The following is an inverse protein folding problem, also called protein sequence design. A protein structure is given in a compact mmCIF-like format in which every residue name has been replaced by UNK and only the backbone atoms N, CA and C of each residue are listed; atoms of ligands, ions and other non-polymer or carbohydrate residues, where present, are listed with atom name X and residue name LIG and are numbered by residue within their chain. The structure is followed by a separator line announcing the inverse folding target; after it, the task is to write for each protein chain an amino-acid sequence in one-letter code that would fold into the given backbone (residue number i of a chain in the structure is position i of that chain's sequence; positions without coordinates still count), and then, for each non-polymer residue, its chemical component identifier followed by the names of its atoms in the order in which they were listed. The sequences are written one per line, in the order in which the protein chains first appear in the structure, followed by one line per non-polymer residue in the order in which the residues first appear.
data_IF_489206520724
#
_entry.id   IF_489206520724
#
_cell.length_a   1.000
_cell.length_b   1.000
_cell.length_c   1.000
_cell.angle_alpha   90.00
_cell.angle_beta   90.00
_cell.angle_gamma   90.00
#
_symmetry.space_group_name_H-M   'P 1'
#
loop_
_entity.id
_entity.type
_entity.pdbx_description
1 polymer ?
#
# COMPACT_ATOMS: atom_id res chain seq x y z
N UNK A 1 33.08 54.44 8.97
CA UNK A 1 32.47 52.90 9.31
C UNK A 1 31.07 52.79 8.84
N UNK A 2 30.96 52.46 8.03
CA UNK A 2 29.56 51.73 7.52
C UNK A 2 29.90 50.28 6.77
N UNK A 3 29.52 49.31 8.13
CA UNK A 3 29.44 47.59 8.07
C UNK A 3 28.00 47.90 7.24
N UNK A 4 28.42 46.55 5.97
CA UNK A 4 28.05 45.94 5.41
C UNK A 4 26.77 44.69 5.88
N UNK A 5 25.30 44.80 5.57
CA UNK A 5 24.60 43.83 5.97
C UNK A 5 24.73 42.90 4.36
N UNK A 6 25.31 41.47 4.75
CA UNK A 6 25.10 41.16 3.85
C UNK A 6 23.41 40.11 4.03
N UNK A 7 22.91 39.94 2.96
CA UNK A 7 21.31 39.06 3.43
C UNK A 7 21.48 37.11 2.60
N UNK A 8 22.17 36.97 3.58
CA UNK A 8 22.06 35.23 3.57
C UNK A 8 21.30 34.91 3.28
N UNK A 9 20.47 34.48 2.09
CA UNK A 9 19.82 33.66 1.64
C UNK A 9 19.45 32.33 2.36
N UNK A 10 18.69 31.62 3.40
CA UNK A 10 18.06 31.00 3.94
C UNK A 10 17.80 30.18 3.26
N UNK A 11 18.69 28.89 2.75
CA UNK A 11 17.93 27.49 2.27
C UNK A 11 17.12 26.95 3.18
N UNK A 12 15.72 26.89 2.07
CA UNK A 12 14.54 26.68 3.00
C UNK A 12 14.84 25.43 3.27
N UNK A 13 14.96 25.06 4.63
CA UNK A 13 14.93 23.59 5.60
C UNK A 13 12.97 23.59 5.53
N UNK A 14 12.76 22.73 4.10
CA UNK A 14 11.13 22.27 4.43
C UNK A 14 10.96 22.14 5.73
N UNK A 15 9.86 22.64 6.75
CA UNK A 15 9.27 22.17 7.63
C UNK A 15 8.94 20.63 7.99
N UNK A 16 9.65 20.10 9.09
CA UNK A 16 9.14 18.82 9.40
C UNK A 16 7.57 19.37 9.89
N UNK A 17 6.73 18.16 10.05
CA UNK A 17 5.49 17.92 10.07
C UNK A 17 5.24 18.72 12.36
N UNK A 18 4.81 19.60 12.48
CA UNK A 18 5.08 20.81 13.79
C UNK A 18 4.38 20.15 14.97
N UNK A 19 4.76 18.42 15.52
CA UNK A 19 3.92 18.33 16.46
C UNK A 19 5.22 18.00 17.48
N UNK A 20 5.17 19.50 18.25
CA UNK A 20 6.62 19.66 19.16
C UNK A 20 6.43 18.64 20.16
N UNK A 21 7.12 17.74 20.49
CA UNK A 21 7.20 16.52 21.39
C UNK A 21 5.97 16.35 22.38
N UNK A 22 4.73 16.87 21.58
CA UNK A 22 3.88 16.94 22.53
C UNK A 22 2.83 15.70 22.48
N UNK A 23 1.82 15.31 23.18
CA UNK A 23 1.05 14.10 23.55
C UNK A 23 0.06 13.63 22.21
N UNK A 24 0.82 13.53 20.83
CA UNK A 24 -0.20 12.80 20.45
C UNK A 24 -0.73 11.67 20.28
N UNK A 25 -2.36 11.64 20.45
CA UNK A 25 -2.69 10.28 20.99
C UNK A 25 -4.21 9.95 19.75
N UNK A 26 -4.68 9.14 20.30
CA UNK A 26 -6.10 8.70 19.51
C UNK A 26 -6.89 9.64 19.63
N UNK A 27 -7.07 10.24 20.82
CA UNK A 27 -7.82 11.47 20.99
C UNK A 27 -8.00 12.44 20.08
N UNK A 28 -6.84 12.82 19.46
CA UNK A 28 -6.64 13.98 18.43
C UNK A 28 -7.38 13.53 17.28
N UNK A 29 -7.95 12.47 17.23
CA UNK A 29 -8.49 12.10 15.61
C UNK A 29 -9.82 12.03 15.82
N UNK A 30 -10.71 12.40 14.45
CA UNK A 30 -12.38 12.10 14.69
C UNK A 30 -12.61 11.19 15.14
N UNK A 31 -13.67 10.62 15.79
CA UNK A 31 -14.15 9.63 16.06
C UNK A 31 -14.95 8.64 15.06
N UNK A 32 -14.55 7.38 15.40
CA UNK A 32 -14.64 6.64 14.49
C UNK A 32 -13.27 6.50 13.78
N UNK A 33 -11.91 6.66 13.73
CA UNK A 33 -10.94 6.72 13.29
C UNK A 33 -10.33 5.70 13.71
N UNK A 34 -9.69 4.45 12.84
CA UNK A 34 -9.51 3.04 13.21
C UNK A 34 -7.81 3.14 12.94
N UNK A 35 -6.98 2.85 14.55
CA UNK A 35 -5.82 2.52 13.84
C UNK A 35 -5.72 0.78 14.10
N UNK A 36 -4.65 0.43 13.26
CA UNK A 36 -4.63 -1.28 13.33
C UNK A 36 -2.99 -1.67 12.96
N UNK A 37 -2.93 -2.78 12.21
CA UNK A 37 -1.64 -3.37 11.93
C UNK A 37 -2.29 -4.28 10.71
N UNK A 38 -0.87 -4.25 10.07
CA UNK A 38 -1.38 -5.43 8.66
C UNK A 38 -0.75 -6.20 8.97
N UNK A 39 -1.41 -7.66 7.74
CA UNK A 39 0.10 -8.52 7.33
C UNK A 39 -0.89 -8.94 5.98
N UNK A 40 0.32 -9.80 5.39
CA UNK A 40 -0.35 -10.36 4.07
C UNK A 40 -0.11 -12.51 4.07
N UNK A 41 -1.22 -12.84 3.54
CA UNK A 41 -0.95 -14.43 3.63
C UNK A 41 -0.01 -15.11 3.34
N UNK A 42 0.74 -14.66 2.10
CA UNK A 42 1.96 -15.99 1.93
C UNK A 42 3.40 -14.95 2.49
N UNK A 43 2.96 -13.77 3.26
CA UNK A 43 4.24 -13.42 4.01
C UNK A 43 4.02 -13.89 5.57
N UNK A 44 3.09 -13.93 5.81
CA UNK A 44 2.90 -14.53 7.07
C UNK A 44 2.61 -16.14 8.06
N UNK A 45 1.54 -17.13 6.77
CA UNK A 45 0.63 -18.26 7.22
C UNK A 45 1.52 -19.44 6.98
N UNK A 46 2.21 -19.64 6.54
CA UNK A 46 3.57 -20.42 6.15
C UNK A 46 2.64 -21.71 5.49
N UNK A 47 2.43 -23.15 5.70
CA UNK A 47 1.48 -23.85 5.50
C UNK A 47 1.42 -24.30 4.02
N UNK A 48 2.29 -24.22 3.22
CA UNK A 48 2.26 -23.50 1.75
C UNK A 48 1.57 -25.19 1.45
N UNK A 49 1.61 -26.47 1.88
CA UNK A 49 1.50 -27.24 1.25
C UNK A 49 0.59 -28.36 1.86
N UNK A 50 0.02 -28.03 3.03
CA UNK A 50 -1.27 -28.22 4.21
C UNK A 50 -2.33 -28.13 3.85
N UNK A 51 -2.89 -29.04 3.96
CA UNK A 51 -4.61 -28.94 3.94
C UNK A 51 -5.37 -28.79 2.55
N UNK A 52 -4.68 -29.65 1.71
CA UNK A 52 -4.92 -29.05 0.13
C UNK A 52 -4.77 -27.50 -0.49
N UNK A 53 -3.93 -27.19 0.16
CA UNK A 53 -3.75 -25.92 -0.15
C UNK A 53 -2.96 -25.86 -1.59
N UNK A 54 -3.17 -24.95 -3.11
CA UNK A 54 -2.61 -25.70 -4.21
C UNK A 54 -1.19 -24.45 -4.30
N UNK A 55 -0.36 -24.63 -5.25
CA UNK A 55 0.70 -23.56 -5.23
C UNK A 55 0.94 -22.40 -6.42
N UNK A 56 1.90 -21.36 -5.77
CA UNK A 56 1.19 -19.92 -6.58
C UNK A 56 2.75 -19.51 -7.11
N UNK A 57 2.59 -18.30 -7.91
CA UNK A 57 3.59 -17.39 -8.34
C UNK A 57 4.53 -17.26 -6.99
N UNK A 58 3.88 -16.93 -5.64
CA UNK A 58 4.92 -16.53 -5.00
C UNK A 58 5.07 -18.34 -3.96
N UNK A 59 4.00 -19.01 -3.81
CA UNK A 59 4.22 -20.38 -3.56
C UNK A 59 2.08 -21.11 -3.13
N UNK A 60 1.28 -20.51 -3.66
CA UNK A 60 -0.49 -20.99 -3.67
C UNK A 60 -1.28 -19.66 -2.85
N UNK A 61 -1.61 -18.76 -3.85
CA UNK A 61 -3.10 -18.39 -3.67
C UNK A 61 -4.06 -19.27 -2.35
N UNK A 62 -4.25 -20.98 -3.48
CA UNK A 62 -5.22 -21.68 -3.09
C UNK A 62 -5.36 -21.76 -1.94
N UNK A 63 -5.69 -21.57 -0.56
CA UNK A 63 -6.09 -22.37 0.49
C UNK A 63 -7.80 -22.33 0.22
N UNK A 64 -8.38 -21.92 -1.02
CA UNK A 64 -9.90 -21.91 -1.46
C UNK A 64 -10.06 -22.93 -2.63
N UNK A 65 -9.17 -22.32 -3.93
CA UNK A 65 -9.37 -23.20 -4.75
C UNK A 65 -7.58 -23.66 -5.53
N UNK A 66 -7.69 -25.21 -5.10
CA UNK A 66 -6.49 -25.76 -5.13
C UNK A 66 -6.18 -25.76 -6.94
N UNK A 67 -7.16 -25.85 -7.67
CA UNK A 67 -7.14 -25.92 -8.94
C UNK A 67 -7.26 -24.45 -10.13
N UNK A 68 -7.36 -23.33 -8.88
CA UNK A 68 -7.33 -21.83 -9.34
C UNK A 68 -8.83 -21.61 -9.71
N UNK A 69 -9.88 -22.47 -10.17
CA UNK A 69 -10.79 -22.15 -10.06
C UNK A 69 -12.17 -22.92 -9.23
N UNK A 70 -13.49 -22.47 -9.39
CA UNK A 70 -14.85 -22.94 -8.22
C UNK A 70 -15.08 -24.65 -8.91
N UNK A 71 -14.75 -24.35 -10.30
CA UNK A 71 -15.24 -25.88 -10.93
C UNK A 71 -14.18 -26.85 -10.63
N UNK A 72 -12.73 -26.66 -10.43
CA UNK A 72 -11.60 -27.38 -9.96
C UNK A 72 -12.09 -27.85 -8.31
N UNK A 73 -13.04 -27.32 -7.55
CA UNK A 73 -13.39 -27.39 -6.43
C UNK A 73 -12.61 -26.41 -5.25
N UNK A 74 -13.72 -25.87 -4.26
CA UNK A 74 -13.61 -25.56 -3.19
C UNK A 74 -12.95 -26.31 -1.74
N UNK A 75 -11.94 -25.43 -1.34
CA UNK A 75 -11.39 -26.07 0.02
C UNK A 75 -11.85 -25.73 0.96
N UNK A 76 -12.63 -26.29 2.16
CA UNK A 76 -12.94 -26.09 2.92
C UNK A 76 -12.04 -25.53 4.00
N UNK A 77 -11.15 -26.49 4.40
CA UNK A 77 -10.38 -26.36 5.43
C UNK A 77 -9.78 -24.68 5.33
N UNK A 78 -9.57 -24.45 3.85
CA UNK A 78 -9.47 -22.88 3.87
C UNK A 78 -10.21 -21.81 4.25
N UNK A 79 -11.93 -21.87 3.73
CA UNK A 79 -12.70 -21.70 4.32
C UNK A 79 -12.87 -21.67 6.37
N UNK A 80 -12.60 -22.46 6.52
CA UNK A 80 -12.78 -22.65 8.15
C UNK A 80 -11.91 -21.57 8.48
N UNK A 81 -10.30 -21.68 8.31
CA UNK A 81 -9.32 -20.94 8.54
C UNK A 81 -9.56 -19.59 9.22
N UNK A 82 -9.90 -18.85 7.85
CA UNK A 82 -10.49 -17.65 7.91
C UNK A 82 -11.86 -17.44 8.35
N UNK A 83 -12.56 -18.56 8.71
CA UNK A 83 -13.74 -18.19 10.05
C UNK A 83 -13.23 -18.11 11.14
N UNK A 84 -12.28 -18.92 11.62
CA UNK A 84 -11.78 -19.06 12.74
C UNK A 84 -11.33 -17.79 13.28
N UNK A 85 -10.11 -17.16 12.19
CA UNK A 85 -9.43 -16.20 12.21
C UNK A 85 -10.80 -14.52 12.57
N UNK A 86 -11.16 -14.52 11.74
CA UNK A 86 -12.75 -13.29 11.58
C UNK A 86 -13.43 -13.80 12.95
N UNK A 87 -13.50 -14.24 13.71
CA UNK A 87 -14.57 -14.86 14.42
C UNK A 87 -13.38 -14.59 15.68
N UNK A 88 -12.41 -14.91 15.76
CA UNK A 88 -11.75 -14.86 17.12
C UNK A 88 -11.27 -13.12 16.92
N UNK A 89 -11.06 -12.25 15.88
CA UNK A 89 -10.63 -10.70 15.80
C UNK A 89 -11.86 -10.20 16.62
N UNK A 90 -12.89 -10.59 16.02
CA UNK A 90 -14.18 -9.88 16.26
C UNK A 90 -14.93 -10.02 17.60
N UNK A 91 -14.58 -11.81 18.51
CA UNK A 91 -14.57 -11.72 19.63
C UNK A 91 -13.79 -10.87 20.69
N UNK A 92 -12.64 -10.52 19.95
CA UNK A 92 -11.34 -9.74 20.71
C UNK A 92 -11.91 -8.01 20.53
N UNK A 93 -13.01 -7.73 19.88
CA UNK A 93 -13.47 -6.27 18.84
C UNK A 93 -12.44 -5.84 18.50
N UNK A 94 -11.67 -6.68 17.59
CA UNK A 94 -10.83 -6.10 16.33
C UNK A 94 -11.75 -6.09 14.96
N UNK A 95 -11.77 -5.00 14.29
CA UNK A 95 -12.33 -4.80 13.03
C UNK A 95 -11.38 -5.53 11.54
N UNK A 96 -12.03 -6.31 11.17
CA UNK A 96 -11.65 -7.23 10.00
C UNK A 96 -11.44 -6.31 8.97
N UNK A 97 -10.40 -6.40 8.09
CA UNK A 97 -9.82 -5.58 6.98
C UNK A 97 -9.42 -6.54 6.07
N UNK A 98 -10.51 -7.07 5.61
CA UNK A 98 -9.86 -7.82 4.32
C UNK A 98 -9.12 -7.77 2.94
N UNK A 99 -8.19 -7.96 2.53
CA UNK A 99 -7.07 -7.87 1.09
C UNK A 99 -8.10 -9.10 -0.10
N UNK A 100 -8.60 -9.35 -0.50
CA UNK A 100 -8.84 -9.94 -1.57
C UNK A 100 -7.22 -10.63 -1.98
N UNK A 101 -6.44 -9.93 -2.86
CA UNK A 101 -5.37 -10.34 -3.46
C UNK A 101 -4.07 -9.48 -3.09
N UNK A 102 -3.44 -10.44 -2.41
CA UNK A 102 -2.09 -9.60 -2.00
C UNK A 102 -1.04 -9.74 -3.01
N UNK A 103 -0.75 -10.03 -4.06
CA UNK A 103 0.59 -9.97 -4.86
C UNK A 103 0.31 -11.51 -5.50
N UNK A 104 -0.21 -12.60 -5.09
CA UNK A 104 -0.18 -13.87 -4.76
C UNK A 104 -1.57 -14.59 -6.01
N UNK A 105 -1.43 -14.79 -7.31
CA UNK A 105 -2.33 -15.06 -8.52
C UNK A 105 -2.08 -17.01 -8.40
N UNK A 106 -3.22 -17.47 -8.44
CA UNK A 106 -3.22 -19.01 -8.90
C UNK A 106 -2.06 -19.32 -9.60
N UNK A 107 -1.38 -20.34 -9.44
CA UNK A 107 -0.53 -20.12 -10.84
C UNK A 107 -1.02 -21.81 -11.37
N UNK A 108 -2.31 -22.54 -11.24
CA UNK A 108 -3.26 -22.96 -11.98
C UNK A 108 -3.75 -21.81 -13.43
N UNK A 109 -4.51 -20.65 -13.00
CA UNK A 109 -3.92 -19.62 -13.62
C UNK A 109 -3.50 -18.78 -14.59
N UNK A 110 -1.93 -18.93 -13.61
CA UNK A 110 -0.86 -18.47 -14.43
C UNK A 110 -0.33 -19.22 -15.58
N UNK A 111 -0.11 -20.91 -15.23
CA UNK A 111 0.15 -21.67 -16.34
C UNK A 111 -1.21 -21.60 -17.13
N UNK A 112 -2.32 -21.81 -17.15
CA UNK A 112 -3.32 -21.61 -17.95
C UNK A 112 -3.57 -21.00 -19.19
N UNK A 113 -3.34 -19.87 -18.52
CA UNK A 113 -3.28 -18.35 -19.60
C UNK A 113 -2.29 -16.74 -19.63
N UNK A 114 -1.89 -17.13 -18.07
CA UNK A 114 -0.71 -15.60 -17.59
C UNK A 114 -1.37 -15.49 -16.84
N UNK A 115 -2.00 -15.55 -16.29
CA UNK A 115 -2.93 -14.64 -15.09
C UNK A 115 -3.21 -13.96 -15.61
N UNK A 116 -2.65 -12.47 -14.54
CA UNK A 116 -3.40 -10.78 -15.57
C UNK A 116 -2.50 -10.23 -16.85
N UNK A 117 -1.92 -11.58 -17.27
CA UNK A 117 -1.55 -11.36 -18.78
C UNK A 117 -3.24 -11.46 -19.87
N UNK A 118 -4.07 -11.99 -19.04
CA UNK A 118 -4.93 -12.47 -20.08
C UNK A 118 -6.83 -11.82 -19.46
N UNK A 119 -7.58 -11.31 -20.12
CA UNK A 119 -8.87 -10.96 -19.45
C UNK A 119 -9.21 -11.94 -19.14
N UNK A 120 -9.19 -12.94 -19.51
CA UNK A 120 -10.12 -14.14 -18.58
C UNK A 120 -9.93 -14.30 -17.35
N UNK A 121 -8.96 -13.31 -16.38
CA UNK A 121 -8.88 -13.69 -15.13
C UNK A 121 -9.52 -12.56 -14.33
N UNK A 122 -10.36 -11.92 -15.02
CA UNK A 122 -11.15 -10.91 -14.58
C UNK A 122 -12.61 -12.15 -14.40
N UNK A 123 -13.22 -12.78 -14.60
CA UNK A 123 -14.10 -13.71 -14.40
C UNK A 123 -13.93 -14.45 -13.31
N UNK A 124 -12.11 -15.18 -13.34
CA UNK A 124 -12.03 -16.05 -12.35
C UNK A 124 -11.90 -14.99 -11.27
N UNK A 125 -11.48 -14.16 -10.95
CA UNK A 125 -11.25 -13.00 -9.82
C UNK A 125 -12.39 -12.78 -9.40
N UNK A 126 -13.35 -12.55 -9.95
CA UNK A 126 -15.11 -12.62 -10.10
C UNK A 126 -15.58 -13.77 -9.05
N UNK A 127 -15.33 -14.46 -9.46
CA UNK A 127 -15.99 -15.73 -9.17
C UNK A 127 -15.27 -15.96 -7.27
N UNK A 128 -14.05 -15.89 -7.26
CA UNK A 128 -13.27 -15.73 -5.87
C UNK A 128 -14.30 -15.26 -5.43
N UNK A 129 -13.91 -13.46 -5.52
CA UNK A 129 -14.75 -12.57 -4.55
C UNK A 129 -15.96 -12.91 -4.36
N UNK A 130 -17.13 -13.50 -5.29
CA UNK A 130 -18.53 -13.64 -4.74
C UNK A 130 -18.18 -15.14 -3.66
N UNK A 131 -17.31 -15.64 -4.04
CA UNK A 131 -16.94 -17.18 -2.68
C UNK A 131 -16.97 -16.23 -1.33
N UNK A 132 -15.90 -15.29 -1.38
CA UNK A 132 -15.75 -14.26 -0.13
C UNK A 132 -16.49 -13.79 0.12
N UNK A 133 -17.53 -12.97 -0.31
CA UNK A 133 -18.54 -12.32 0.18
C UNK A 133 -19.42 -13.13 0.48
N UNK A 134 -20.50 -14.15 -0.23
CA UNK A 134 -20.91 -14.70 0.74
C UNK A 134 -20.35 -15.66 1.79
N UNK A 135 -19.24 -15.97 1.76
CA UNK A 135 -18.85 -16.95 3.18
C UNK A 135 -18.43 -15.92 4.42
N UNK A 136 -17.63 -14.81 4.30
CA UNK A 136 -17.06 -14.05 5.24
C UNK A 136 -18.12 -12.28 5.40
N UNK A 137 -18.99 -12.16 4.27
CA UNK A 137 -19.38 -10.96 4.35
C UNK A 137 -20.43 -10.33 5.22
N UNK A 138 -20.70 -11.53 5.78
CA UNK A 138 -22.02 -11.27 6.95
C UNK A 138 -21.01 -10.65 8.10
N UNK A 139 -19.67 -10.76 8.45
CA UNK A 139 -19.00 -10.34 9.51
C UNK A 139 -17.89 -9.31 9.24
N UNK A 140 -17.41 -9.44 7.73
CA UNK A 140 -16.36 -8.30 7.26
C UNK A 140 -17.10 -7.18 6.64
N UNK A 141 -16.44 -6.18 6.95
CA UNK A 141 -17.19 -4.61 6.82
C UNK A 141 -16.29 -3.89 6.04
N UNK A 142 -15.09 -4.44 5.61
CA UNK A 142 -14.00 -3.54 5.05
C UNK A 142 -13.29 -4.59 4.12
N UNK A 143 -13.30 -4.59 2.76
CA UNK A 143 -12.80 -4.77 1.61
C UNK A 143 -11.54 -4.13 0.71
N UNK A 144 -10.67 -5.08 0.85
CA UNK A 144 -9.72 -4.01 -0.41
C UNK A 144 -9.47 -5.57 -1.78
N UNK A 145 -9.89 -5.02 -2.68
CA UNK A 145 -9.88 -5.85 -3.72
C UNK A 145 -8.21 -6.04 -4.31
N UNK A 146 -7.68 -5.35 -4.11
CA UNK A 146 -6.26 -5.27 -4.72
C UNK A 146 -5.25 -4.73 -4.24
N UNK A 147 -4.21 -5.39 -3.55
CA UNK A 147 -3.04 -4.46 -2.73
C UNK A 147 -1.99 -4.29 -3.89
N UNK A 148 -1.56 -2.96 -3.81
CA UNK A 148 -0.34 -2.58 -4.29
C UNK A 148 -0.30 -2.96 -6.18
N UNK A 149 -1.46 -2.94 -6.81
CA UNK A 149 -1.10 -2.95 -8.55
C UNK A 149 -0.51 -2.55 -8.90
N UNK A 150 0.43 -1.47 -8.88
CA UNK A 150 1.64 -0.75 -9.41
C UNK A 150 3.06 -1.92 -9.28
N UNK A 151 2.82 -2.22 -8.33
CA UNK A 151 3.85 -3.05 -7.55
C UNK A 151 3.99 -4.72 -8.05
N UNK A 152 2.96 -4.92 -8.43
CA UNK A 152 2.22 -6.16 -8.72
C UNK A 152 2.80 -6.26 -10.72
N UNK A 153 2.58 -5.31 -10.98
CA UNK A 153 2.75 -4.55 -12.80
C UNK A 153 4.28 -4.68 -12.77
N UNK A 154 4.31 -4.15 -11.97
CA UNK A 154 5.86 -3.48 -12.30
C UNK A 154 7.05 -3.98 -11.74
N UNK A 155 7.70 -4.92 -10.41
CA UNK A 155 7.79 -5.86 -10.55
C UNK A 155 7.80 -6.89 -10.87
N UNK A 156 6.68 -7.45 -11.26
CA UNK A 156 6.53 -8.94 -11.41
C UNK A 156 6.70 -9.24 -13.01
N UNK A 157 6.35 -7.77 -13.91
CA UNK A 157 6.32 -7.71 -15.64
C UNK A 157 7.35 -6.99 -16.37
N UNK A 158 7.93 -5.99 -15.25
CA UNK A 158 8.83 -4.92 -16.40
C UNK A 158 10.41 -4.91 -15.38
N UNK A 159 10.56 -5.79 -14.32
CA UNK A 159 11.93 -5.89 -13.88
C UNK A 159 11.96 -7.01 -13.23
N UNK A 160 11.13 -7.96 -13.49
CA UNK A 160 11.15 -9.58 -13.15
C UNK A 160 11.49 -9.75 -11.56
N UNK A 161 11.92 -8.69 -10.47
CA UNK A 161 11.96 -8.92 -8.78
C UNK A 161 10.47 -9.95 -8.41
N UNK A 162 9.36 -9.75 -8.71
CA UNK A 162 8.76 -10.26 -8.29
C UNK A 162 7.93 -11.09 -9.16
N UNK A 163 7.69 -12.75 -8.32
CA UNK A 163 7.28 -13.54 -9.46
C UNK A 163 5.69 -13.14 -10.41
N UNK A 164 6.21 -13.37 -11.47
CA UNK A 164 6.18 -14.51 -12.19
C UNK A 164 7.63 -13.99 -12.96
N UNK A 165 8.24 -13.03 -12.48
CA UNK A 165 9.83 -13.03 -12.63
C UNK A 165 9.86 -12.52 -14.41
N UNK A 166 9.33 -11.94 -14.75
CA UNK A 166 9.62 -11.61 -16.30
C UNK A 166 9.43 -10.06 -16.48
N UNK A 167 10.53 -9.88 -17.79
CA UNK A 167 11.02 -8.50 -18.15
C UNK A 167 11.81 -8.91 -19.54
N UNK A 168 11.94 -7.90 -20.65
CA UNK A 168 12.68 -8.13 -21.38
C UNK A 168 14.21 -8.39 -21.53
N UNK A 169 14.45 -9.27 -22.07
CA UNK A 169 15.52 -9.59 -22.77
C UNK A 169 16.88 -8.41 -22.39
N UNK A 170 16.96 -7.37 -23.21
CA UNK A 170 17.99 -6.48 -23.54
C UNK A 170 18.37 -6.03 -22.12
N UNK A 171 17.19 -5.50 -21.43
CA UNK A 171 17.74 -5.38 -19.83
C UNK A 171 18.70 -6.59 -19.04
N UNK A 172 19.28 -7.43 -19.76
CA UNK A 172 19.72 -8.09 -18.86
C UNK A 172 19.92 -9.04 -17.30
N UNK A 173 18.50 -8.65 -16.68
CA UNK A 173 18.03 -9.08 -15.68
C UNK A 173 17.77 -10.50 -15.60
N UNK A 174 17.60 -10.71 -14.56
CA UNK A 174 17.49 -12.61 -14.37
C UNK A 174 16.01 -12.93 -13.85
N UNK A 175 15.77 -12.24 -15.24
CA UNK A 175 13.99 -13.20 -14.99
C UNK A 175 13.48 -14.24 -16.20
N UNK A 176 12.43 -14.37 -16.25
CA UNK A 176 12.11 -15.89 -16.73
C UNK A 176 11.37 -15.35 -18.11
N UNK A 177 11.47 -14.29 -18.87
CA UNK A 177 11.42 -13.89 -20.22
C UNK A 177 10.60 -12.64 -20.00
N UNK A 178 9.41 -12.15 -21.16
CA UNK A 178 8.86 -11.40 -21.47
C UNK A 178 9.00 -10.48 -21.80
N UNK A 179 7.88 -9.36 -22.05
CA UNK A 179 8.07 -7.94 -22.82
C UNK A 179 7.61 -6.91 -22.11
N UNK A 180 8.71 -6.15 -21.21
CA UNK A 180 8.87 -5.04 -20.45
C UNK A 180 8.00 -3.70 -21.16
N UNK A 181 7.84 -3.34 -22.02
CA UNK A 181 7.15 -2.69 -22.82
C UNK A 181 5.76 -2.77 -23.16
N UNK A 182 5.07 -3.82 -23.19
CA UNK A 182 3.43 -4.36 -22.84
C UNK A 182 3.06 -4.74 -21.57
N UNK A 183 3.25 -6.07 -21.39
CA UNK A 183 3.26 -6.67 -20.12
C UNK A 183 2.64 -6.09 -19.10
N UNK A 184 3.47 -5.41 -18.39
CA UNK A 184 2.82 -4.03 -17.13
C UNK A 184 1.67 -3.48 -17.47
N UNK A 185 1.37 -3.10 -18.81
CA UNK A 185 0.23 -2.35 -18.98
C UNK A 185 -1.20 -3.32 -19.32
N UNK A 186 -0.82 -4.50 -20.18
CA UNK A 186 -1.93 -5.24 -20.03
C UNK A 186 -2.32 -5.89 -18.71
N UNK A 187 -1.30 -6.24 -17.59
CA UNK A 187 -1.54 -6.37 -16.21
C UNK A 187 -2.10 -5.64 -15.46
N UNK A 188 -1.58 -4.22 -15.43
CA UNK A 188 -2.69 -3.37 -14.60
C UNK A 188 -3.99 -2.83 -15.33
N UNK A 189 -4.21 -3.07 -16.41
CA UNK A 189 -5.63 -3.24 -16.98
C UNK A 189 -6.24 -3.96 -16.78
N UNK A 190 -5.94 -5.22 -16.93
CA UNK A 190 -7.08 -6.48 -16.48
C UNK A 190 -6.72 -6.38 -14.90
N UNK A 191 -6.19 -5.81 -14.00
CA UNK A 191 -6.38 -5.55 -12.66
C UNK A 191 -7.02 -4.52 -12.49
N UNK A 192 -7.68 -3.51 -13.27
CA UNK A 192 -8.39 -2.41 -13.19
C UNK A 192 -10.15 -2.97 -13.67
N UNK A 193 -9.87 -3.47 -14.89
CA UNK A 193 -11.35 -4.20 -14.97
C UNK A 193 -11.64 -5.43 -13.70
N UNK A 194 -10.65 -6.17 -13.52
CA UNK A 194 -11.04 -7.14 -12.22
C UNK A 194 -11.54 -6.52 -11.30
N UNK A 195 -11.01 -5.76 -10.55
CA UNK A 195 -11.35 -4.24 -9.70
C UNK A 195 -12.72 -3.87 -9.87
N UNK A 196 -12.91 -3.39 -10.58
CA UNK A 196 -14.52 -2.65 -11.20
C UNK A 196 -15.12 -4.13 -11.47
N UNK A 197 -15.28 -4.89 -11.85
CA UNK A 197 -16.31 -5.80 -11.77
C UNK A 197 -16.71 -6.49 -10.74
N UNK A 198 -15.71 -6.52 -9.89
CA UNK A 198 -15.73 -7.38 -7.92
C UNK A 198 -16.44 -5.94 -7.50
N UNK A 199 -16.05 -4.86 -7.53
CA UNK A 199 -16.85 -4.05 -6.57
C UNK A 199 -18.06 -3.88 -7.71
N UNK A 200 -18.73 -3.70 -9.09
CA UNK A 200 -19.87 -3.80 -9.48
C UNK A 200 -20.97 -5.22 -8.71
N UNK A 201 -20.00 -6.23 -8.32
CA UNK A 201 -20.83 -7.36 -7.92
C UNK A 201 -20.99 -7.02 -6.53
N UNK A 202 -20.35 -6.55 -5.97
CA UNK A 202 -20.51 -6.05 -4.28
C UNK A 202 -21.79 -5.23 -3.86
N UNK A 203 -21.70 -4.25 -4.78
CA UNK A 203 -22.75 -3.38 -4.86
C UNK A 203 -23.77 -3.60 -5.12
N UNK A 204 -24.16 -4.54 -6.24
CA UNK A 204 -25.17 -4.73 -6.95
C UNK A 204 -26.03 -6.06 -5.86
N UNK A 205 -24.76 -6.84 -5.13
CA UNK A 205 -25.30 -8.86 -4.78
C UNK A 205 -25.30 -8.35 -3.22
N UNK A 206 -24.03 -7.70 -2.70
CA UNK A 206 -23.83 -7.80 -1.17
C UNK A 206 -24.43 -6.27 -0.20
N UNK A 207 -23.84 -5.05 -0.96
CA UNK A 207 -23.49 -4.19 -0.27
C UNK A 207 -25.12 -3.78 0.59
N UNK A 208 -26.35 -3.79 0.02
CA UNK A 208 -27.27 -3.70 0.80
C UNK A 208 -27.51 -4.69 1.93
N UNK A 209 -27.85 -5.77 2.16
CA UNK A 209 -27.42 -6.78 2.82
C UNK A 209 -26.31 -6.89 3.68
N UNK A 210 -25.46 -6.65 3.68
CA UNK A 210 -24.02 -6.74 4.01
C UNK A 210 -23.59 -5.45 4.77
N UNK A 211 -23.67 -4.37 4.69
CA UNK A 211 -23.34 -2.80 4.82
C UNK A 211 -22.04 -2.59 4.59
N UNK A 212 -21.10 -3.44 3.59
CA UNK A 212 -19.52 -2.97 4.02
C UNK A 212 -19.41 -2.02 3.23
N UNK A 213 -18.34 -1.92 3.12
CA UNK A 213 -17.60 -0.70 2.11
C UNK A 213 -16.12 -1.66 1.15
N UNK A 214 -15.93 -1.10 -0.14
CA UNK A 214 -14.77 -1.86 -0.79
C UNK A 214 -14.42 -1.00 -1.59
N UNK A 215 -13.12 -1.51 -1.42
CA UNK A 215 -12.12 -0.12 -2.34
C UNK A 215 -10.57 -1.21 -2.39
N UNK A 216 -9.57 -0.48 -2.94
CA UNK A 216 -8.39 -0.61 -3.62
C UNK A 216 -7.97 -0.01 -2.89
N UNK A 217 -6.28 -1.03 -2.74
CA UNK A 217 -4.98 -0.25 -2.00
C UNK A 217 -3.76 0.20 -2.71
N UNK A 218 -3.15 1.68 -3.29
CA UNK A 218 -2.62 1.74 -3.88
C UNK A 218 -1.06 1.91 -2.88
N UNK A 219 0.17 1.90 -3.43
CA UNK A 219 1.24 2.48 -3.05
C UNK A 219 1.93 3.40 -3.77
N UNK A 220 2.74 4.43 -3.53
CA UNK A 220 3.09 5.24 -4.13
C UNK A 220 4.28 6.28 -2.79
N UNK A 221 5.50 6.34 -3.69
CA UNK A 221 6.19 7.26 -2.88
C UNK A 221 5.64 8.65 -3.20
N UNK A 222 5.88 9.93 -2.00
CA UNK A 222 5.59 11.37 -2.70
C UNK A 222 7.56 11.69 -3.67
N UNK A 223 7.09 12.20 -4.37
CA UNK A 223 7.75 13.07 -5.42
C UNK A 223 8.21 14.86 -5.43
N UNK A 224 9.64 14.91 -4.81
CA UNK A 224 10.14 16.10 -5.12
C UNK A 224 10.36 16.30 -6.59
N UNK A 225 10.26 17.37 -6.68
CA UNK A 225 11.55 17.80 -8.16
C UNK A 225 12.81 17.59 -7.62
N UNK A 226 13.79 17.13 -8.59
CA UNK A 226 15.19 17.18 -8.29
C UNK A 226 16.35 18.62 -7.77
N UNK A 227 15.26 19.61 -8.79
CA UNK A 227 15.54 20.98 -8.81
C UNK A 227 14.34 21.48 -9.21
N UNK A 228 14.29 23.29 -9.25
CA UNK A 228 13.06 24.12 -9.75
C UNK A 228 13.44 24.28 -11.59
N UNK A 229 13.99 23.23 -11.77
CA UNK A 229 13.70 23.98 -13.20
C UNK A 229 12.69 22.99 -13.67
N UNK A 230 11.83 23.42 -15.07
CA UNK A 230 11.08 23.14 -15.54
C UNK A 230 10.61 21.76 -15.61
N UNK A 231 11.12 20.92 -16.52
CA UNK A 231 11.79 19.61 -16.50
C UNK A 231 11.72 18.83 -15.76
N UNK A 232 12.15 18.64 -14.28
CA UNK A 232 12.30 18.18 -13.19
C UNK A 232 10.82 18.21 -12.44
N UNK A 233 10.00 19.52 -12.80
CA UNK A 233 9.03 19.72 -11.83
C UNK A 233 7.61 18.71 -12.52
N UNK A 234 7.82 18.88 -14.18
CA UNK A 234 7.06 17.85 -15.12
C UNK A 234 7.63 16.78 -15.10
N UNK A 235 9.21 16.66 -14.35
CA UNK A 235 9.26 14.74 -13.81
C UNK A 235 8.82 14.61 -12.98
N UNK A 236 8.42 15.12 -11.78
CA UNK A 236 7.74 15.02 -10.92
C UNK A 236 6.39 14.65 -11.38
N UNK A 237 5.51 15.03 -11.74
CA UNK A 237 4.41 15.41 -12.61
C UNK A 237 4.10 13.69 -12.99
N UNK A 238 4.85 13.42 -13.80
CA UNK A 238 5.24 12.05 -14.87
C UNK A 238 5.37 10.72 -14.37
N UNK A 239 6.50 11.04 -13.16
CA UNK A 239 6.24 9.66 -11.63
C UNK A 239 5.40 9.61 -11.11
N UNK A 240 4.83 10.74 -10.44
CA UNK A 240 3.25 10.84 -9.50
C UNK A 240 1.89 10.17 -11.09
N UNK A 241 1.96 10.52 -11.81
CA UNK A 241 1.32 9.93 -13.24
C UNK A 241 1.68 8.10 -13.17
N UNK A 242 2.46 7.67 -13.63
CA UNK A 242 3.03 6.53 -13.71
C UNK A 242 3.06 5.88 -12.48
N UNK A 243 2.89 6.27 -11.47
CA UNK A 243 2.96 5.30 -10.20
C UNK A 243 1.77 5.68 -9.28
N UNK A 244 1.06 6.14 -8.92
CA UNK A 244 -0.52 6.94 -8.78
C UNK A 244 -1.52 6.69 -9.81
N UNK A 245 -1.32 7.63 -10.26
CA UNK A 245 -2.18 8.23 -11.67
C UNK A 245 -2.38 6.85 -12.84
N UNK A 246 -2.01 5.78 -12.71
CA UNK A 246 -1.94 5.33 -13.53
C UNK A 246 -3.03 4.35 -13.23
N UNK A 247 -3.32 3.98 -11.84
CA UNK A 247 -4.79 3.23 -10.98
C UNK A 247 -5.63 4.14 -11.08
N UNK A 248 -5.28 5.58 -10.01
CA UNK A 248 -6.24 6.41 -9.56
C UNK A 248 -7.16 7.33 -10.48
N UNK A 249 -6.56 7.80 -11.59
CA UNK A 249 -7.32 8.46 -13.07
C UNK A 249 -8.86 7.94 -13.75
N UNK A 250 -8.11 6.32 -14.26
CA UNK A 250 -8.87 5.86 -14.64
C UNK A 250 -9.91 5.15 -13.69
N UNK A 251 -10.04 5.19 -12.17
CA UNK A 251 -11.14 4.84 -11.82
C UNK A 251 -11.89 6.43 -10.99
N UNK A 252 -11.19 7.55 -11.48
CA UNK A 252 -11.94 8.72 -11.43
C UNK A 252 -12.43 9.54 -12.56
N UNK A 253 -11.65 9.20 -13.67
CA UNK A 253 -12.19 9.93 -14.53
C UNK A 253 -12.38 9.08 -16.35
N UNK A 254 -12.30 7.62 -15.96
CA UNK A 254 -12.51 6.46 -16.83
C UNK A 254 -10.96 7.13 -18.09
N UNK A 255 -10.34 7.11 -17.95
CA UNK A 255 -9.12 7.49 -18.46
C UNK A 255 -7.76 7.21 -17.90
N UNK A 256 -6.53 6.88 -18.16
CA UNK A 256 -5.45 6.64 -18.19
C UNK A 256 -4.78 8.62 -18.04
N UNK A 257 -3.83 8.78 -17.36
CA UNK A 257 -3.05 9.81 -17.24
C UNK A 257 -2.50 10.49 -19.00
N UNK A 258 -2.90 11.67 -19.07
CA UNK A 258 -2.57 11.95 -20.71
C UNK A 258 -0.77 11.84 -20.96
N UNK A 259 -0.26 12.16 -19.82
CA UNK A 259 1.53 12.01 -20.03
C UNK A 259 1.93 10.65 -20.42
N UNK A 260 0.82 9.57 -19.46
CA UNK A 260 1.15 7.66 -20.17
C UNK A 260 0.80 7.53 -21.71
N UNK A 261 -0.56 8.04 -22.23
CA UNK A 261 -1.07 8.01 -23.25
C UNK A 261 -0.35 8.48 -24.24
N UNK A 262 0.45 9.92 -24.12
CA UNK A 262 1.37 10.27 -25.24
C UNK A 262 2.65 9.55 -25.32
N UNK A 263 2.81 8.82 -24.10
CA UNK A 263 4.01 8.11 -24.13
C UNK A 263 4.39 6.51 -24.59
N UNK A 264 3.16 5.99 -23.77
CA UNK A 264 2.96 4.44 -23.76
C UNK A 264 2.48 4.55 -25.64
N UNK A 265 1.56 5.50 -25.52
CA UNK A 265 0.98 5.27 -27.33
C UNK A 265 -0.01 3.78 -27.27
N UNK A 266 0.07 3.03 -28.42
CA UNK A 266 -0.65 2.00 -29.22
C UNK A 266 -0.44 1.04 -27.95
N UNK A 267 0.89 0.73 -26.75
CA UNK A 267 0.95 -0.33 -26.18
C UNK A 267 0.08 0.04 -24.93
N UNK A 268 -0.38 0.79 -24.63
CA UNK A 268 -1.67 1.07 -23.12
C UNK A 268 -3.02 0.73 -24.03
N UNK A 269 -3.52 -0.11 -23.60
CA UNK A 269 -4.75 -0.64 -23.45
C UNK A 269 -5.28 0.32 -23.49
N UNK A 270 -6.40 0.71 -24.38
CA UNK A 270 -7.57 1.30 -24.56
C UNK A 270 -9.41 0.98 -24.09
N UNK A 271 -9.63 1.51 -22.77
CA UNK A 271 -11.39 1.22 -22.42
C UNK A 271 -12.52 1.21 -23.65
N UNK A 272 -12.94 0.58 -23.55
CA UNK A 272 -14.28 0.55 -23.83
C UNK A 272 -15.03 1.83 -23.40
N UNK A 273 -16.46 1.72 -23.83
CA UNK A 273 -17.45 2.85 -22.73
C UNK A 273 -18.19 2.06 -21.77
N UNK A 274 -18.61 0.86 -21.91
CA UNK A 274 -19.07 0.14 -20.92
C UNK A 274 -17.82 -0.17 -20.00
N UNK A 275 -16.47 -0.73 -20.02
CA UNK A 275 -15.66 -0.94 -19.05
C UNK A 275 -15.18 0.55 -18.44
N UNK A 276 -15.37 1.69 -19.10
CA UNK A 276 -15.53 3.36 -18.30
C UNK A 276 -16.33 3.36 -17.40
N UNK A 277 -17.71 2.70 -17.83
CA UNK A 277 -19.16 3.24 -16.53
C UNK A 277 -18.81 2.08 -16.08
N UNK A 278 -18.27 1.13 -15.16
CA UNK A 278 -18.10 0.28 -14.72
C UNK A 278 -16.96 0.51 -13.62
N UNK A 279 -15.51 1.37 -14.35
CA UNK A 279 -15.23 1.54 -13.20
C UNK A 279 -14.43 2.96 -12.30
N UNK A 280 -15.43 4.12 -13.48
CA UNK A 280 -15.81 5.64 -12.91
C UNK A 280 -16.00 5.03 -11.68
N UNK A 281 -15.34 5.81 -10.88
CA UNK A 281 -16.08 5.89 -8.94
C UNK A 281 -16.30 4.17 -8.59
N UNK A 282 -15.49 3.20 -9.01
CA UNK A 282 -15.82 1.80 -8.73
C UNK A 282 -15.35 1.86 -7.03
N UNK A 283 -15.17 2.45 -6.09
CA UNK A 283 -14.53 2.12 -4.85
C UNK A 283 -15.59 3.01 -3.75
N UNK A 284 -15.78 2.82 -2.57
CA UNK A 284 -15.69 3.49 -1.19
C UNK A 284 -15.01 4.30 -0.45
N UNK A 285 -13.62 3.67 -1.03
CA UNK A 285 -12.44 4.70 0.15
C UNK A 285 -11.65 3.75 -0.87
N UNK A 286 -10.44 4.48 -0.86
CA UNK A 286 -8.88 4.20 -1.27
C UNK A 286 -7.93 3.43 0.27
N UNK A 287 -7.50 2.24 -0.04
CA UNK A 287 -6.45 2.18 0.77
C UNK A 287 -5.08 2.33 0.44
N UNK A 288 -4.37 3.19 0.88
CA UNK A 288 -3.15 3.92 0.53
C UNK A 288 -1.61 3.44 1.38
N UNK A 289 -0.17 2.90 0.68
CA UNK A 289 0.71 2.41 1.42
C UNK A 289 1.77 3.34 0.92
N UNK A 290 2.09 3.98 2.11
CA UNK A 290 3.33 5.10 2.24
C UNK A 290 4.63 4.53 2.84
N UNK A 291 5.46 4.68 2.24
CA UNK A 291 6.62 4.56 3.01
C UNK A 291 7.92 5.39 3.06
N UNK A 292 7.95 6.59 1.89
CA UNK A 292 8.93 7.91 1.44
C UNK A 292 8.59 8.53 0.79
N UNK A 293 9.68 8.98 0.38
CA UNK A 293 9.52 10.27 -0.60
C UNK A 293 10.81 9.92 -1.50
N UNK A 294 10.96 9.88 -2.84
CA UNK A 294 11.74 10.48 -3.77
C UNK A 294 12.47 11.47 -4.28
N UNK A 295 13.75 11.35 -4.91
CA UNK A 295 13.09 12.81 -6.07
C UNK A 295 13.47 12.45 -7.69
N UNK A 296 12.87 12.70 -8.38
CA UNK A 296 12.71 12.77 -9.36
C UNK A 296 13.39 13.79 -10.39
N UNK A 297 13.83 13.23 -11.00
CA UNK A 297 14.21 14.32 -12.46
C UNK A 297 14.14 13.99 -13.91
N UNK A 298 14.23 14.79 -14.82
CA UNK A 298 13.74 14.34 -16.01
C UNK A 298 15.13 13.48 -16.93
N UNK A 299 14.71 12.55 -17.10
CA UNK A 299 15.77 11.35 -18.06
C UNK A 299 15.25 11.06 -19.45
N UNK A 300 15.71 12.09 -20.61
CA UNK A 300 14.74 11.50 -21.54
C UNK A 300 15.31 10.29 -21.84
N UNK A 301 15.06 9.08 -22.22
CA UNK A 301 15.57 8.33 -22.88
C UNK A 301 14.73 7.94 -24.36
N UNK A 302 15.68 7.03 -25.31
CA UNK A 302 16.68 5.90 -25.42
C UNK A 302 15.73 5.13 -25.91
N UNK A 303 16.05 4.36 -26.86
CA UNK A 303 15.72 3.87 -28.31
C UNK A 303 15.34 2.44 -27.72
N UNK A 304 15.10 2.20 -26.60
CA UNK A 304 14.26 0.83 -26.27
C UNK A 304 13.01 0.95 -25.56
N UNK A 305 11.51 0.97 -25.74
CA UNK A 305 10.64 0.99 -24.78
C UNK A 305 10.52 0.08 -24.12
N UNK A 306 9.83 0.41 -22.72
CA UNK A 306 9.50 -0.65 -21.48
C UNK A 306 8.84 0.45 -20.38
N UNK A 307 8.20 0.18 -19.43
CA UNK A 307 7.68 0.79 -18.36
C UNK A 307 9.14 1.53 -17.61
N UNK A 308 10.25 1.00 -17.11
CA UNK A 308 11.31 2.00 -17.00
C UNK A 308 11.79 2.99 -17.68
N UNK A 309 11.00 3.25 -19.20
CA UNK A 309 12.03 4.09 -19.91
C UNK A 309 10.83 5.33 -20.75
N UNK A 310 9.82 4.72 -20.69
CA UNK A 310 8.26 5.40 -21.20
C UNK A 310 8.13 6.74 -20.78
N UNK A 311 8.32 6.68 -18.97
CA UNK A 311 7.96 7.87 -18.05
C UNK A 311 8.81 9.16 -18.77
N UNK A 312 10.22 9.09 -18.89
CA UNK A 312 11.43 9.84 -19.05
C UNK A 312 11.41 10.24 -18.33
N UNK A 313 12.03 9.80 -16.85
CA UNK A 313 12.13 9.98 -15.40
C UNK A 313 13.34 8.80 -14.85
N UNK A 314 13.81 9.46 -13.88
CA UNK A 314 14.53 8.99 -13.28
C UNK A 314 14.39 9.02 -11.48
N UNK A 315 14.81 8.64 -10.76
CA UNK A 315 14.40 8.50 -9.62
C UNK A 315 15.41 8.34 -8.49
N UNK A 316 15.76 9.50 -7.59
CA UNK A 316 16.72 8.82 -6.39
C UNK A 316 16.67 9.04 -5.08
N UNK A 317 17.05 8.82 -4.10
CA UNK A 317 16.77 9.13 -2.72
C UNK A 317 17.92 10.33 -2.47
N UNK A 318 18.41 11.09 -3.16
CA UNK A 318 20.05 12.07 -2.69
C UNK A 318 19.82 12.66 -3.80
N UNK A 319 20.09 14.15 -3.80
CA UNK A 319 20.76 15.22 -4.06
C UNK A 319 21.77 15.60 -3.78
N UNK A 320 22.72 15.83 -4.62
CA UNK A 320 24.26 16.68 -4.28
C UNK A 320 24.46 16.05 -3.39
N UNK A 321 24.49 14.17 -3.23
CA UNK A 321 25.39 13.50 -1.77
C UNK A 321 23.98 13.45 -0.69
N UNK A 322 23.23 14.31 -0.58
CA UNK A 322 22.43 14.61 0.53
C UNK A 322 21.18 13.27 0.70
N UNK A 323 21.22 13.11 0.92
CA UNK A 323 19.52 12.12 1.13
C UNK A 323 18.44 12.69 1.64
N UNK A 324 17.15 12.75 0.81
CA UNK A 324 15.81 13.58 1.17
C UNK A 324 15.01 13.17 2.36
N UNK A 325 15.73 12.40 2.74
CA UNK A 325 15.46 12.04 3.95
C UNK A 325 16.54 11.26 4.90
N UNK A 326 16.19 10.73 6.52
CA UNK A 326 17.23 9.55 6.81
C UNK A 326 16.61 8.06 6.22
N UNK A 327 17.59 7.39 5.87
CA UNK A 327 17.59 6.12 5.03
C UNK A 327 17.62 5.13 6.07
N UNK A 328 16.49 4.15 5.76
CA UNK A 328 16.54 3.38 6.42
C UNK A 328 17.30 2.05 7.06
N UNK A 329 17.78 1.63 7.55
CA UNK A 329 19.76 0.96 7.58
C UNK A 329 19.50 -0.18 7.09
N UNK A 330 20.20 0.12 5.84
CA UNK A 330 20.69 -0.88 4.67
C UNK A 330 19.39 -1.25 3.65
N UNK A 331 18.21 -0.13 3.91
CA UNK A 331 17.35 -0.15 2.44
C UNK A 331 17.97 0.81 1.77
N UNK A 332 17.76 -0.12 0.01
CA UNK A 332 17.24 1.05 -0.55
C UNK A 332 16.34 1.73 -1.38
N UNK A 333 15.08 1.28 -0.59
CA UNK A 333 14.10 1.95 -1.06
C UNK A 333 13.40 3.06 -0.02
N UNK A 334 13.63 2.98 1.01
CA UNK A 334 12.99 3.66 2.12
C UNK A 334 14.08 4.78 2.42
N UNK A 335 13.61 5.95 2.53
CA UNK A 335 14.33 7.49 3.09
C UNK A 335 12.72 8.16 4.00
N UNK A 336 12.70 7.93 5.01
CA UNK A 336 12.03 8.35 6.08
C UNK A 336 11.70 9.82 5.60
N UNK A 337 10.42 10.39 5.19
CA UNK A 337 10.02 11.44 5.09
C UNK A 337 8.58 11.78 5.16
N UNK A 338 7.83 11.78 6.36
CA UNK A 338 6.87 11.90 7.06
C UNK A 338 5.94 13.18 6.30
N UNK A 339 6.45 14.63 6.39
CA UNK A 339 5.93 15.04 5.65
C UNK A 339 5.42 14.93 3.71
N UNK A 340 6.48 13.88 3.44
CA UNK A 340 5.40 13.55 2.22
C UNK A 340 4.36 13.00 2.21
N UNK A 341 3.69 12.29 3.69
CA UNK A 341 2.27 11.63 3.41
C UNK A 341 1.50 13.13 3.10
N UNK A 342 1.69 13.88 4.03
CA UNK A 342 0.92 14.93 3.78
C UNK A 342 0.71 15.42 2.08
N UNK A 343 1.87 15.73 1.83
CA UNK A 343 1.62 16.47 0.86
C UNK A 343 1.11 15.22 -0.50
N UNK A 344 1.04 14.18 -0.43
CA UNK A 344 0.63 13.18 -1.68
C UNK A 344 -0.95 12.78 -1.09
N UNK A 345 -1.34 13.10 0.00
CA UNK A 345 -2.78 13.22 0.77
C UNK A 345 -3.28 13.95 -0.30
N UNK A 346 -2.52 15.35 0.08
CA UNK A 346 -3.40 17.06 -0.31
C UNK A 346 -2.99 16.31 -2.41
N UNK A 347 -2.16 15.94 -2.70
CA UNK A 347 -2.29 15.38 -4.40
C UNK A 347 -3.50 14.93 -4.82
N UNK A 348 -3.44 14.09 -3.91
CA UNK A 348 -4.88 12.94 -4.03
C UNK A 348 -6.06 13.61 -4.00
N UNK A 349 -6.29 14.71 -2.60
CA UNK A 349 -7.29 15.63 -2.62
C UNK A 349 -7.91 16.41 -3.65
N UNK A 350 -6.71 17.51 -3.92
CA UNK A 350 -7.15 18.11 -5.45
C UNK A 350 -7.35 17.63 -6.40
N UNK A 351 -6.67 16.74 -6.92
CA UNK A 351 -6.83 15.76 -8.67
C UNK A 351 -7.91 14.86 -8.67
N UNK A 352 -7.97 13.49 -7.64
CA UNK A 352 -9.11 12.60 -8.01
C UNK A 352 -10.00 12.81 -6.90
N UNK A 353 -10.92 13.65 -6.39
CA UNK A 353 -11.92 14.57 -6.37
C UNK A 353 -12.44 14.03 -4.27
N UNK A 354 -10.92 14.09 -3.88
CA UNK A 354 -10.90 14.10 -2.03
C UNK A 354 -11.52 12.37 -1.87
N UNK A 355 -11.05 11.56 -1.90
CA UNK A 355 -11.60 10.07 -1.54
C UNK A 355 -11.35 9.71 -0.20
N UNK A 356 -12.59 8.97 0.48
CA UNK A 356 -12.23 8.94 1.87
C UNK A 356 -10.79 7.75 1.62
N UNK A 357 -9.74 7.98 2.48
CA UNK A 357 -8.57 7.07 2.49
C UNK A 357 -8.80 6.19 3.83
N UNK A 358 -7.94 5.16 4.21
CA UNK A 358 -7.28 4.77 4.69
C UNK A 358 -5.67 4.34 4.47
N UNK A 359 -4.59 5.12 5.50
CA UNK A 359 -3.32 4.43 5.28
C UNK A 359 -3.13 2.88 5.71
N UNK A 360 -3.19 2.05 4.94
CA UNK A 360 -3.00 0.76 4.47
C UNK A 360 -2.41 0.29 5.08
N UNK A 361 -0.92 0.44 4.76
CA UNK A 361 0.54 0.33 5.12
C UNK A 361 1.21 1.64 5.46
N UNK A 362 2.04 1.64 6.32
CA UNK A 362 3.02 2.33 6.53
C UNK A 362 4.07 1.77 7.65
N UNK A 363 5.22 1.70 7.39
CA UNK A 363 6.23 0.85 8.04
C UNK A 363 8.01 1.33 7.34
N UNK A 364 8.57 0.62 8.58
CA UNK A 364 10.16 0.80 8.33
C UNK A 364 10.49 -0.44 8.67
N UNK A 365 11.54 -0.91 7.42
CA UNK A 365 12.31 -1.84 7.55
C UNK A 365 13.82 -1.83 8.24
N UNK A 366 14.04 -3.14 8.77
CA UNK A 366 15.55 -2.96 9.35
C UNK A 366 15.83 -4.46 9.35
N UNK A 367 17.47 -4.16 8.56
CA UNK A 367 18.00 -5.15 8.65
C UNK A 367 18.08 -6.31 9.39
N UNK A 368 17.70 -7.77 9.21
CA UNK A 368 18.05 -9.01 10.08
C UNK A 368 19.69 -8.99 10.09
N UNK A 369 19.62 -9.23 11.72
CA UNK A 369 20.92 -9.38 12.54
C UNK A 369 20.60 -10.83 12.97
N UNK A 370 20.70 -11.69 13.18
CA UNK A 370 20.53 -13.16 13.44
C UNK A 370 21.44 -13.11 14.57
N UNK A 371 22.58 -12.63 14.94
CA UNK A 371 23.79 -12.83 15.10
C UNK A 371 23.36 -12.12 17.00
N UNK A 372 22.68 -11.16 16.71
CA UNK A 372 22.18 -10.44 18.07
C UNK A 372 21.42 -11.43 18.92
N UNK A 373 21.34 -11.25 19.77
CA UNK A 373 20.39 -11.91 21.00
C UNK A 373 18.52 -10.68 20.90
N UNK A 374 17.95 -11.73 21.19
CA UNK A 374 16.83 -11.58 21.51
C UNK A 374 16.64 -10.17 21.73
N UNK A 375 17.25 -10.13 22.92
CA UNK A 375 17.17 -8.59 23.53
C UNK A 375 17.49 -7.29 23.03
N UNK A 376 18.28 -7.60 22.00
CA UNK A 376 18.86 -6.15 21.07
C UNK A 376 18.09 -6.53 19.71
N UNK A 377 16.99 -7.44 19.06
CA UNK A 377 16.49 -7.43 17.86
C UNK A 377 15.08 -6.75 18.48
N UNK A 378 14.53 -6.71 19.53
CA UNK A 378 13.54 -6.11 20.00
C UNK A 378 13.79 -4.59 20.09
N UNK A 379 14.84 -3.74 19.91
CA UNK A 379 15.42 -2.43 20.16
C UNK A 379 15.19 -1.95 19.05
N UNK A 380 13.75 -1.27 18.14
CA UNK A 380 13.81 -0.88 17.32
C UNK A 380 13.06 0.62 17.19
N UNK A 381 13.97 1.48 18.18
CA UNK A 381 13.61 2.41 18.16
C UNK A 381 13.35 3.53 17.02
N UNK A 382 14.09 3.43 16.08
CA UNK A 382 14.10 4.04 14.98
C UNK A 382 12.51 3.53 14.05
N UNK A 383 12.15 2.34 14.14
CA UNK A 383 10.60 2.07 13.55
C UNK A 383 9.36 2.85 14.29
N UNK A 384 10.13 2.88 16.12
CA UNK A 384 8.97 3.53 16.39
C UNK A 384 8.80 4.91 16.34
N UNK A 385 9.78 5.79 15.95
CA UNK A 385 10.34 7.38 15.35
C UNK A 385 9.22 7.44 14.22
N UNK A 386 9.68 6.50 13.45
CA UNK A 386 9.26 6.69 12.07
C UNK A 386 7.46 6.63 12.14
N UNK A 387 6.91 5.13 12.57
CA UNK A 387 5.58 5.61 13.38
C UNK A 387 4.65 6.80 13.85
N UNK A 388 5.64 6.99 15.04
CA UNK A 388 5.41 8.45 15.41
C UNK A 388 5.15 9.47 14.28
N UNK A 389 6.22 9.78 14.30
CA UNK A 389 6.55 10.86 13.27
C UNK A 389 5.14 10.95 11.89
N UNK A 390 4.86 9.74 11.18
CA UNK A 390 4.07 9.67 10.46
C UNK A 390 2.43 9.88 10.38
N UNK A 391 2.04 9.59 11.99
CA UNK A 391 1.35 9.79 12.75
C UNK A 391 0.42 11.20 12.71
N UNK A 392 2.07 11.94 12.87
CA UNK A 392 2.35 13.36 13.90
C UNK A 392 1.25 13.91 12.24
N UNK A 393 2.47 13.62 10.93
CA UNK A 393 1.87 14.68 9.88
C UNK A 393 0.83 14.36 9.19
N UNK A 394 0.18 13.05 9.54
CA UNK A 394 -1.26 12.53 9.15
C UNK A 394 -2.36 13.50 9.93
N UNK A 395 -2.17 13.76 11.08
CA UNK A 395 -2.70 14.41 11.83
C UNK A 395 -2.88 15.74 11.52
N UNK A 396 -1.38 16.63 11.33
CA UNK A 396 -1.12 18.10 10.55
C UNK A 396 -2.41 17.77 8.90
N UNK A 397 -1.76 17.23 8.66
CA UNK A 397 -2.69 17.15 6.93
C UNK A 397 -4.00 16.78 7.04
N UNK A 398 -4.96 16.19 8.21
CA UNK A 398 -5.87 16.23 8.78
C UNK A 398 -6.55 17.21 9.24
N UNK A 399 -5.97 18.08 9.97
CA UNK A 399 -6.64 19.36 10.82
C UNK A 399 -6.13 20.83 9.98
N UNK A 400 -4.96 20.91 8.81
CA UNK A 400 -4.73 21.89 8.39
C UNK A 400 -5.10 21.71 6.86
N UNK A 401 -4.99 20.74 6.16
CA UNK A 401 -5.46 20.68 4.97
C UNK A 401 -6.59 20.08 3.98
N UNK A 402 -7.54 19.55 5.63
CA UNK A 402 -8.61 18.48 5.55
C UNK A 402 -8.48 17.67 4.66
N UNK A 403 -7.39 16.83 4.70
CA UNK A 403 -7.52 15.15 3.88
C UNK A 403 -8.20 14.47 4.93
N UNK A 404 -9.36 13.86 3.80
CA UNK A 404 -10.26 12.50 3.93
C UNK A 404 -9.60 11.27 4.51
N UNK A 405 -9.03 11.30 5.98
CA UNK A 405 -8.64 10.02 6.15
C UNK A 405 -9.39 9.45 7.16
N UNK A 406 -9.90 8.14 7.37
CA UNK A 406 -10.02 7.65 8.66
C UNK A 406 -9.72 6.27 8.73
N UNK A 407 -8.40 6.14 8.81
CA UNK A 407 -7.60 5.11 9.70
C UNK A 407 -5.96 5.23 8.88
N UNK A 408 -5.28 4.30 9.71
CA UNK A 408 -3.62 4.45 9.74
C UNK A 408 -3.54 2.76 10.23
N UNK A 409 -2.48 1.95 9.53
CA UNK A 409 -2.14 0.77 9.86
C UNK A 409 -1.05 0.39 9.34
N UNK A 410 -0.51 -0.07 10.85
CA UNK A 410 1.42 -0.43 10.92
C UNK A 410 1.58 -1.71 9.89
N UNK A 411 2.21 -1.33 9.00
CA UNK A 411 3.36 -2.53 8.17
C UNK A 411 4.38 -2.85 8.96
N UNK A 412 4.68 -3.94 9.47
CA UNK A 412 3.60 -5.06 9.67
C UNK A 412 3.49 -5.45 11.01
N UNK A 413 2.15 -5.83 11.57
CA UNK A 413 1.76 -6.85 12.76
C UNK A 413 2.82 -7.44 13.80
N UNK A 414 3.69 -8.21 12.47
CA UNK A 414 4.98 -9.14 12.66
C UNK A 414 5.87 -9.28 11.62
N UNK A 415 7.18 -9.59 12.13
CA UNK A 415 8.49 -9.92 10.96
C UNK A 415 7.88 -11.53 9.97
N UNK A 416 8.12 -11.21 9.20
CA UNK A 416 7.63 -11.48 7.93
C UNK A 416 8.02 -12.29 6.58
N UNK A 417 7.98 -12.83 5.66
CA UNK A 417 8.55 -12.90 4.20
C UNK A 417 8.89 -11.58 3.29
N UNK A 418 9.61 -11.03 3.32
CA UNK A 418 9.62 -9.86 2.59
C UNK A 418 10.02 -10.09 1.14
N UNK A 419 9.00 -10.91 -0.04
CA UNK A 419 9.28 -11.40 -1.25
C UNK A 419 10.78 -11.45 -1.19
N UNK A 420 11.74 -10.40 -2.49
CA UNK A 420 12.50 -10.49 -2.99
C UNK A 420 13.89 -10.40 -2.28
N UNK A 421 13.36 -10.09 -0.97
CA UNK A 421 14.37 -9.46 0.22
C UNK A 421 14.28 -11.08 1.40
N UNK A 422 12.95 -11.80 0.90
CA UNK A 422 13.07 -12.81 2.01
C UNK A 422 12.84 -12.13 3.66
N UNK A 423 13.74 -13.04 4.41
CA UNK A 423 13.81 -12.87 5.51
C UNK A 423 14.98 -11.94 6.04
N UNK A 424 16.05 -11.32 4.90
CA UNK A 424 16.88 -10.44 5.33
C UNK A 424 16.76 -8.99 5.86
N UNK A 425 15.35 -8.94 5.70
CA UNK A 425 14.56 -7.22 6.63
C UNK A 425 13.27 -7.91 6.99
N UNK A 426 13.10 -7.02 7.87
CA UNK A 426 12.20 -7.08 9.23
C UNK A 426 11.55 -6.14 9.26
N UNK A 427 9.79 -5.85 9.11
CA UNK A 427 9.22 -4.87 9.35
C UNK A 427 8.19 -4.86 10.75
N UNK A 428 8.42 -6.00 10.93
CA UNK A 428 7.39 -6.06 12.08
C UNK A 428 7.52 -5.49 13.69
N UNK A 429 6.12 -5.06 13.88
CA UNK A 429 6.14 -4.51 15.59
C UNK A 429 6.54 -5.55 16.32
N UNK A 430 6.20 -7.25 16.15
CA UNK A 430 6.40 -8.24 16.66
C UNK A 430 7.72 -8.94 15.67
N UNK A 431 8.55 -9.04 16.76
CA UNK A 431 9.91 -10.03 16.37
C UNK A 431 9.20 -11.34 16.15
N UNK A 432 9.39 -12.11 14.95
CA UNK A 432 9.41 -13.43 15.12
C UNK A 432 10.39 -14.67 14.64
N UNK A 433 10.92 -15.12 16.17
CA UNK A 433 12.24 -16.13 16.38
C UNK A 433 12.13 -16.88 15.39
N UNK A 434 12.34 -16.75 13.80
CA UNK A 434 12.71 -17.92 12.95
C UNK A 434 13.42 -19.23 13.22
N UNK A 435 14.45 -18.97 13.76
CA UNK A 435 15.13 -20.16 14.55
C UNK A 435 14.72 -21.05 15.59
N UNK A 436 13.64 -20.73 16.83
CA UNK A 436 12.72 -21.18 17.46
C UNK A 436 11.52 -22.14 16.29
N UNK A 437 11.38 -23.22 16.48
CA UNK A 437 10.60 -24.50 15.88
C UNK A 437 9.12 -23.77 16.06
N UNK A 438 8.94 -23.09 17.17
CA UNK A 438 7.43 -22.69 17.14
C UNK A 438 7.04 -21.19 16.93
N UNK A 439 8.22 -20.82 16.17
CA UNK A 439 8.33 -19.29 15.83
C UNK A 439 7.28 -18.39 16.53
N UNK A 440 8.50 -18.13 17.65
CA UNK A 440 7.72 -17.15 19.26
C UNK A 440 7.93 -15.99 19.05
N UNK A 441 6.76 -15.20 19.02
CA UNK A 441 6.36 -13.56 18.67
C UNK A 441 7.14 -12.91 20.46
N UNK A 442 7.85 -12.23 20.08
CA UNK A 442 8.30 -10.79 21.15
C UNK A 442 7.71 -9.22 20.27
N UNK A 443 7.43 -8.69 21.26
CA UNK A 443 7.05 -7.25 21.18
C UNK A 443 7.92 -6.65 21.05
N UNK A 444 8.07 -5.93 20.32
CA UNK A 444 9.40 -4.60 19.88
C UNK A 444 8.89 -3.77 20.24
N UNK A 445 10.05 -2.19 20.73
CA UNK A 445 9.83 -1.27 21.50
C UNK A 445 8.63 -0.68 20.44
N UNK A 446 8.90 -0.32 19.26
CA UNK A 446 7.53 0.00 18.61
C UNK A 446 6.18 -0.60 18.79
N UNK A 447 6.16 -2.28 19.21
CA UNK A 447 4.86 -2.93 19.52
C UNK A 447 4.33 -2.10 21.12
N UNK A 448 5.46 -2.25 21.93
CA UNK A 448 4.62 -1.28 23.52
C UNK A 448 4.66 -0.44 23.39
N UNK A 449 5.34 1.07 22.45
CA UNK A 449 4.89 2.19 22.33
C UNK A 449 3.54 2.04 21.27
N UNK A 450 3.34 1.40 20.32
CA UNK A 450 2.11 1.37 20.03
C UNK A 450 0.90 1.35 20.44
N UNK A 451 1.17 0.17 21.45
CA UNK A 451 0.29 -0.25 22.40
C UNK A 451 -0.29 1.16 23.66
N UNK A 452 1.08 1.67 24.17
CA UNK A 452 0.58 2.59 25.07
C UNK A 452 0.16 4.07 24.33
N UNK A 453 0.00 4.33 23.24
CA UNK A 453 -0.48 4.84 22.17
C UNK A 453 -1.78 4.92 22.08
N UNK A 454 -2.46 3.29 21.83
CA UNK A 454 -3.43 2.92 21.52
C UNK A 454 -4.21 3.26 23.12
N UNK A 455 -3.88 2.96 23.85
CA UNK A 455 -4.57 2.83 25.59
C UNK A 455 -5.05 4.22 26.02
N UNK A 456 -3.76 5.31 25.00
CA UNK A 456 -3.98 6.50 25.92
C UNK A 456 -5.73 7.46 25.55
N UNK A 457 -6.03 7.26 26.76
CA UNK A 457 -7.40 7.84 27.16
C UNK A 457 -7.94 8.62 26.01
N UNK A 458 -8.94 8.91 24.90
CA UNK A 458 -9.76 10.28 24.67
C UNK A 458 -10.38 10.65 26.23
N UNK A 459 -9.74 11.68 26.82
CA UNK A 459 -9.95 12.84 27.57
C UNK A 459 -10.94 13.69 27.22
N UNK A 460 -12.29 13.44 27.02
CA UNK A 460 -13.56 14.05 26.64
C UNK A 460 -13.02 15.22 27.46
N UNK A 461 -13.18 16.56 27.66
CA UNK A 461 -12.79 17.58 27.95
C UNK A 461 -14.61 17.65 28.22
N UNK A 462 -15.22 16.93 29.24
CA UNK A 462 -16.50 17.86 30.02
C UNK A 462 -16.43 19.20 30.16
N UNK A 463 -17.00 20.05 29.48
CA UNK A 463 -17.54 21.46 29.86
C UNK A 463 -18.32 21.56 31.26
N UNK A 464 -17.73 21.57 32.10
CA UNK A 464 -18.97 21.79 32.87
C UNK A 464 -18.96 23.57 32.74
N UNK A 465 -20.64 23.56 32.11
CA UNK A 465 -21.23 24.91 32.79
C UNK A 465 -21.53 24.66 33.99
N UNK A 466 -20.67 25.85 34.65
CA UNK A 466 -21.21 26.20 35.84
C UNK A 466 -22.42 27.01 35.71
N UNK A 467 -23.26 26.24 35.62
CA UNK A 467 -24.50 27.24 36.21
C UNK A 467 -24.51 28.10 37.74
N UNK A 468 -24.45 29.66 37.54
CA UNK A 468 -24.41 30.55 38.19
C UNK A 468 -25.75 30.78 38.91
N UNK A 469 -25.75 30.48 39.86
CA UNK A 469 -26.77 30.67 41.04
C UNK A 469 -27.09 32.12 41.27
N UNK A 470 -27.77 32.73 40.71
CA UNK A 470 -28.05 34.07 41.07
C UNK A 470 -29.34 33.91 42.49
N UNK A 471 -29.35 34.13 43.55
CA UNK A 471 -30.04 35.06 44.20
C UNK A 471 -29.20 35.57 45.30
N UNK A 472 -29.58 37.04 46.19
CA UNK A 472 -30.82 37.12 46.26
C UNK A 472 -30.69 39.41 46.13
#
# INVERSE_FOLDING_TARGET
MALSVSSSVNSSSESKCECHHTSINPGNFPGGFIFGAASSAYQCEGAFNVNAKGLSMWDNFTHMYPGGTIKEGVNQEGIDYYNNLINELLANGIEPFVTILHLDVPQALQDAYGGFLSAQIVDDFLDFSDLLFHQFGDRVKYWVTINEPWTFSVYGYAFGLFAPGRCSNWQGLNCTGGDSAIEPYLVAHNQLLAHSAVVNLYRNKYQAMQKGKIGISFASYWFEPYDETIENKKAKDRALDFMLGWFMEPLTRGTYPESMRVRVRDRLPKFTEEEINMMEGSFDFIGFNYYGAMYAFNKPNSSSFSYATDSEIDITGRRNGKPIGEQARNSSRIYIYPQGLGKILRHIKEKYNDPLIYITENGLDEATNDTLGISYAIKDDMRKDYIHDHICCLHEAMENDGANVKGYFVWSLMDNFEWASGFSVRFGLNYVDFKDKTLRRYPKHSALWYKNFLLKKIVQSSSTQEYGTNEV
#
